data_IF_414469730930
#
_entry.id   IF_414469730930
#
_cell.length_a   1.000
_cell.length_b   1.000
_cell.length_c   1.000
_cell.angle_alpha   90.00
_cell.angle_beta   90.00
_cell.angle_gamma   90.00
#
_symmetry.space_group_name_H-M   'P 1'
#
loop_
_entity.id
_entity.type
_entity.pdbx_description
1 polymer ?
#
# COMPACT_ATOMS: atom_id res chain seq x y z
N UNK A 1 -13.26 -9.12 -5.00
CA UNK A 1 -12.79 -8.82 -6.37
C UNK A 1 -11.54 -8.83 -5.74
N UNK A 2 -10.73 -8.48 -4.88
CA UNK A 2 -9.52 -8.02 -4.66
C UNK A 2 -8.60 -9.56 -4.14
N UNK A 3 -9.73 -10.35 -3.79
CA UNK A 3 -9.08 -11.57 -3.06
C UNK A 3 -9.23 -12.46 -4.58
N UNK A 4 -10.11 -12.22 -5.30
CA UNK A 4 -9.60 -12.93 -6.59
C UNK A 4 -8.86 -12.72 -7.73
N UNK A 5 -8.00 -10.87 -7.51
CA UNK A 5 -6.95 -10.54 -7.99
C UNK A 5 -5.63 -11.47 -7.57
N UNK A 6 -5.84 -11.83 -5.98
CA UNK A 6 -4.27 -12.00 -5.36
C UNK A 6 -4.67 -13.66 -6.18
N UNK A 7 -5.74 -14.69 -6.02
CA UNK A 7 -5.51 -16.00 -6.42
C UNK A 7 -5.06 -16.16 -8.60
N UNK A 8 -5.42 -14.54 -8.64
CA UNK A 8 -4.50 -15.14 -10.04
C UNK A 8 -3.39 -13.94 -10.43
N UNK A 9 -2.39 -13.90 -8.81
CA UNK A 9 -1.12 -13.49 -8.88
C UNK A 9 -1.21 -11.67 -9.75
N UNK A 10 -2.25 -11.09 -9.59
CA UNK A 10 -1.90 -9.88 -10.51
C UNK A 10 -1.72 -8.69 -9.22
N UNK A 11 -0.20 -8.36 -9.90
CA UNK A 11 0.53 -6.78 -8.98
C UNK A 11 -0.60 -5.97 -8.87
N UNK A 12 -0.52 -5.49 -7.44
CA UNK A 12 -1.49 -4.00 -6.96
C UNK A 12 -0.24 -2.68 -6.85
N UNK A 13 -1.04 -1.89 -7.20
CA UNK A 13 -0.35 -0.43 -7.05
C UNK A 13 -1.35 0.30 -5.94
N UNK A 14 -1.04 0.88 -4.98
CA UNK A 14 -1.75 1.42 -4.13
C UNK A 14 -1.85 3.40 -4.71
N UNK A 15 -2.29 3.71 -4.35
CA UNK A 15 -2.78 5.17 -4.91
C UNK A 15 -3.71 6.38 -4.04
N UNK A 16 -3.32 7.55 -3.50
CA UNK A 16 -4.01 7.88 -2.99
C UNK A 16 -5.13 8.77 -3.56
N UNK A 17 -4.99 9.24 -4.70
CA UNK A 17 -5.61 10.04 -5.59
C UNK A 17 -5.73 11.53 -4.77
N UNK A 18 -4.92 11.67 -4.57
CA UNK A 18 -5.18 13.05 -3.82
C UNK A 18 -4.96 14.50 -4.31
N UNK A 19 -5.53 15.33 -4.06
CA UNK A 19 -5.67 16.66 -4.31
C UNK A 19 -5.19 17.92 -3.59
N UNK A 20 -5.26 17.31 -2.36
CA UNK A 20 -4.70 17.68 -1.65
C UNK A 20 -3.35 17.36 -0.51
N UNK A 21 -2.82 17.86 -0.18
CA UNK A 21 -1.54 18.08 0.56
C UNK A 21 -1.90 16.42 1.70
N UNK A 22 -2.48 17.57 2.62
CA UNK A 22 -2.72 16.39 4.22
C UNK A 22 -3.27 15.11 3.34
N UNK A 23 -4.05 15.06 2.27
CA UNK A 23 -4.74 13.83 2.23
C UNK A 23 -4.03 12.37 1.85
N UNK A 24 -2.34 12.75 1.04
CA UNK A 24 -1.73 12.12 0.67
C UNK A 24 -1.52 11.09 1.91
N UNK A 25 -1.91 9.32 1.41
CA UNK A 25 -1.93 8.58 2.18
C UNK A 25 -3.00 8.58 3.58
N UNK A 26 -3.85 9.54 3.48
CA UNK A 26 -4.74 9.92 4.85
C UNK A 26 -5.50 7.85 5.16
N UNK A 27 -5.76 7.18 4.15
CA UNK A 27 -6.28 5.80 4.68
C UNK A 27 -5.41 4.53 3.76
N UNK A 28 -4.05 4.38 3.91
CA UNK A 28 -3.15 4.23 3.26
C UNK A 28 -3.03 2.59 4.30
N UNK A 29 -3.09 2.94 5.79
CA UNK A 29 -3.14 1.46 6.47
C UNK A 29 -4.38 0.74 6.20
N UNK A 30 -5.72 1.44 6.21
CA UNK A 30 -6.84 0.37 6.27
C UNK A 30 -7.23 0.09 4.39
N UNK A 31 -6.06 0.32 3.32
CA UNK A 31 -6.16 -0.26 1.75
C UNK A 31 -5.06 -1.40 2.77
N UNK A 32 -4.05 -1.42 3.15
CA UNK A 32 -3.12 -2.55 3.34
C UNK A 32 -3.46 -3.50 4.16
N UNK A 33 -4.38 -3.30 4.98
CA UNK A 33 -5.03 -4.14 6.13
C UNK A 33 -6.36 -4.90 5.12
N UNK A 34 -7.22 -4.18 4.35
CA UNK A 34 -7.97 -5.48 3.49
C UNK A 34 -6.89 -6.18 2.00
N UNK A 35 -6.00 -5.22 1.41
CA UNK A 35 -5.15 -6.39 0.48
C UNK A 35 -4.64 -6.93 1.76
N UNK A 36 -3.76 -7.15 2.75
CA UNK A 36 -3.62 -8.53 3.42
C UNK A 36 -4.59 -9.39 3.60
N UNK A 37 -5.97 -9.25 4.38
CA UNK A 37 -7.75 -9.80 4.25
C UNK A 37 -7.51 -10.63 2.97
N UNK A 38 -7.13 -9.82 1.72
CA UNK A 38 -7.56 -10.49 0.47
C UNK A 38 -6.45 -11.49 0.25
N UNK A 39 -5.34 -11.52 0.52
CA UNK A 39 -4.05 -12.43 0.39
C UNK A 39 -3.00 -11.54 -0.35
N UNK A 40 -2.62 -10.53 -0.36
CA UNK A 40 -1.62 -9.66 -0.74
C UNK A 40 -0.36 -9.71 0.14
N UNK A 41 0.85 -10.68 -0.12
CA UNK A 41 2.27 -9.61 1.05
C UNK A 41 2.51 -8.61 0.27
N UNK A 42 2.85 -8.32 -0.85
CA UNK A 42 3.39 -7.05 -1.65
C UNK A 42 2.30 -6.53 -2.11
N UNK A 43 2.64 -5.15 -1.94
CA UNK A 43 2.48 -3.88 -3.06
C UNK A 43 3.46 -3.59 -3.76
N UNK A 44 3.43 -3.09 -5.03
CA UNK A 44 3.57 -2.89 -6.02
C UNK A 44 4.21 -1.00 -6.24
N UNK A 45 5.38 -0.64 -6.18
CA UNK A 45 5.30 0.51 -7.11
C UNK A 45 6.43 0.37 -7.74
N UNK A 46 6.47 1.91 -8.89
CA UNK A 46 7.62 2.00 -9.98
C UNK A 46 8.28 3.02 -10.10
N UNK A 47 9.85 2.84 -10.63
CA UNK A 47 10.86 3.58 -10.39
C UNK A 47 11.53 3.98 -11.67
N UNK A 48 11.25 4.50 -12.68
CA UNK A 48 12.21 4.73 -13.96
C UNK A 48 11.49 3.22 -15.07
N UNK A 49 9.69 2.93 -14.88
CA UNK A 49 8.95 2.29 -15.53
C UNK A 49 9.19 1.35 -14.75
N UNK A 50 10.23 0.91 -14.50
CA UNK A 50 10.70 -0.58 -13.52
C UNK A 50 9.76 -0.94 -12.47
N UNK A 51 9.19 -2.08 -12.30
CA UNK A 51 8.53 -2.22 -10.95
C UNK A 51 8.96 -2.97 -10.21
N UNK A 52 9.31 -2.93 -8.70
CA UNK A 52 9.64 -2.49 -7.72
C UNK A 52 8.35 -3.15 -6.49
N UNK A 53 8.57 -4.01 -5.42
CA UNK A 53 7.64 -4.22 -4.65
C UNK A 53 8.35 -4.41 -3.28
N UNK A 54 7.17 -3.94 -2.57
CA UNK A 54 7.89 -3.67 -0.95
C UNK A 54 6.64 -4.50 -0.30
N UNK A 55 6.69 -5.08 1.04
CA UNK A 55 6.03 -6.17 1.58
C UNK A 55 4.84 -4.96 2.52
N UNK A 56 3.52 -5.02 2.17
CA UNK A 56 2.68 -4.92 3.29
C UNK A 56 3.34 -4.15 4.55
N UNK A 57 3.61 -5.22 5.14
CA UNK A 57 4.26 -4.87 6.71
C UNK A 57 5.18 -4.12 6.67
N UNK A 58 6.25 -4.21 6.02
CA UNK A 58 7.43 -3.15 6.15
C UNK A 58 6.73 -1.88 5.83
N UNK A 59 5.80 -1.79 5.07
CA UNK A 59 5.42 -0.25 4.82
C UNK A 59 4.42 0.07 5.60
N UNK A 60 3.61 -0.59 6.47
CA UNK A 60 2.48 -0.50 7.57
C UNK A 60 3.93 -0.16 8.59
N UNK A 61 4.67 -0.61 8.90
CA UNK A 61 5.73 -0.17 9.88
C UNK A 61 6.31 1.13 9.99
N UNK A 62 6.83 1.33 8.56
CA UNK A 62 7.17 2.56 8.09
C UNK A 62 6.01 3.62 8.29
N UNK A 63 4.73 3.41 8.21
CA UNK A 63 3.81 4.77 8.34
C UNK A 63 3.70 5.06 10.01
N UNK A 64 3.56 3.45 11.03
CA UNK A 64 3.56 3.94 12.22
C UNK A 64 4.74 4.54 12.83
N UNK A 65 6.01 4.52 12.68
CA UNK A 65 7.34 4.96 12.67
C UNK A 65 6.69 6.84 12.30
N UNK A 66 6.43 7.19 11.29
CA UNK A 66 6.54 8.46 10.82
C UNK A 66 5.38 8.88 11.31
N UNK A 67 4.05 8.48 11.65
CA UNK A 67 3.62 8.96 12.66
C UNK A 67 3.95 9.25 14.53
N UNK A 68 4.24 8.57 14.87
CA UNK A 68 5.43 8.46 16.29
C UNK A 68 6.01 9.52 15.87
N UNK A 69 6.88 9.61 15.18
CA UNK A 69 7.78 11.36 14.94
C UNK A 69 6.93 12.01 14.63
N UNK A 70 6.08 12.87 14.41
CA UNK A 70 5.19 13.65 14.31
C UNK A 70 4.04 13.80 15.65
N UNK A 71 4.17 13.10 16.60
CA UNK A 71 3.39 12.89 18.28
C UNK A 71 4.26 13.63 18.91
#
# INVERSE_FOLDING_TARGET
MLKMMAERDIPIVVGSDSHRAHRVGEHFVTAYNHLLEAGYEYVSYFINRRRHEIRISDALASMKRATDAQS
#
